data_IF_580621507970
#
_entry.id   IF_580621507970
#
_cell.length_a   1.000
_cell.length_b   1.000
_cell.length_c   1.000
_cell.angle_alpha   90.00
_cell.angle_beta   90.00
_cell.angle_gamma   90.00
#
_symmetry.space_group_name_H-M   'P 1'
#
loop_
_entity.id
_entity.type
_entity.pdbx_description
1 polymer ?
#
# COMPACT_ATOMS: atom_id res chain seq x y z
N UNK A 1 55.64 -16.74 -19.40
CA UNK A 1 54.57 -17.07 -19.46
C UNK A 1 54.06 -16.03 -18.20
N UNK A 2 53.10 -14.48 -18.42
CA UNK A 2 52.93 -13.72 -17.43
C UNK A 2 51.10 -13.87 -17.25
N UNK A 3 51.78 -13.97 -15.72
CA UNK A 3 50.14 -14.34 -14.64
C UNK A 3 49.79 -12.86 -15.31
N UNK A 4 48.29 -12.56 -15.32
CA UNK A 4 47.95 -11.12 -15.07
C UNK A 4 47.48 -10.70 -13.72
N UNK A 5 48.10 -10.20 -12.99
CA UNK A 5 48.49 -9.62 -11.40
C UNK A 5 46.87 -9.06 -11.45
N UNK A 6 46.06 -9.56 -10.41
CA UNK A 6 44.91 -9.31 -9.93
C UNK A 6 44.90 -7.97 -9.33
N UNK A 7 44.08 -6.31 -9.55
CA UNK A 7 44.19 -5.56 -9.23
C UNK A 7 43.90 -6.01 -7.47
N UNK A 8 44.59 -5.58 -6.29
CA UNK A 8 44.50 -5.69 -5.16
C UNK A 8 43.45 -4.40 -4.76
N UNK A 9 42.02 -4.03 -4.66
CA UNK A 9 40.99 -3.50 -4.39
C UNK A 9 41.28 -3.17 -2.70
N UNK A 10 41.59 -1.38 -2.28
CA UNK A 10 42.09 -1.36 -1.50
C UNK A 10 40.50 -1.58 -0.69
N UNK A 11 40.56 -2.21 0.58
CA UNK A 11 39.34 -1.52 1.70
C UNK A 11 38.48 -0.40 1.38
N UNK A 12 39.25 0.53 1.43
CA UNK A 12 38.70 2.40 0.92
C UNK A 12 37.65 1.91 -0.22
N UNK A 13 38.55 1.37 -1.45
CA UNK A 13 37.67 1.25 -3.04
C UNK A 13 36.52 0.58 -2.90
N UNK A 14 36.39 -0.40 -2.22
CA UNK A 14 35.51 -1.55 -2.21
C UNK A 14 34.43 -0.97 -0.99
N UNK A 15 34.41 -0.16 0.21
CA UNK A 15 33.41 0.43 0.80
C UNK A 15 32.59 1.58 0.00
N UNK A 16 34.02 2.80 -1.05
CA UNK A 16 33.23 3.80 -1.73
C UNK A 16 31.98 2.96 -2.99
N UNK A 17 32.41 1.92 -3.19
CA UNK A 17 31.73 1.29 -4.66
C UNK A 17 30.66 0.49 -4.08
N UNK A 18 30.81 -0.03 -2.50
CA UNK A 18 29.56 -0.24 -1.86
C UNK A 18 28.64 0.70 -1.55
N UNK A 19 29.18 2.06 -1.19
CA UNK A 19 28.33 3.37 -1.17
C UNK A 19 27.57 3.31 -2.26
N UNK A 20 28.29 3.63 -3.31
CA UNK A 20 27.91 4.16 -4.45
C UNK A 20 27.26 3.46 -5.55
N UNK A 21 27.02 2.35 -4.84
CA UNK A 21 25.75 0.96 -5.72
C UNK A 21 24.73 1.14 -4.89
N UNK A 22 24.72 1.24 -3.69
CA UNK A 22 23.60 1.49 -2.65
C UNK A 22 22.95 2.86 -2.99
N UNK A 23 23.69 3.82 -3.11
CA UNK A 23 22.66 4.86 -3.33
C UNK A 23 22.19 5.07 -4.84
N UNK A 24 22.63 4.69 -6.09
CA UNK A 24 22.30 4.29 -7.70
C UNK A 24 20.74 3.75 -7.44
N UNK A 25 21.13 2.46 -6.48
CA UNK A 25 19.87 1.53 -6.12
C UNK A 25 18.90 2.12 -5.45
N UNK A 26 18.83 2.77 -4.25
CA UNK A 26 17.67 3.94 -3.85
C UNK A 26 17.45 4.77 -4.72
N UNK A 27 18.46 5.58 -5.47
CA UNK A 27 17.40 6.14 -6.65
C UNK A 27 16.63 5.53 -7.30
N UNK A 28 17.26 4.46 -7.59
CA UNK A 28 16.18 3.73 -8.93
C UNK A 28 15.10 3.73 -8.44
N UNK A 29 15.32 2.73 -7.29
CA UNK A 29 14.01 2.42 -6.33
C UNK A 29 12.47 3.81 -6.12
N UNK A 30 13.63 4.85 -6.01
CA UNK A 30 12.80 5.93 -5.43
C UNK A 30 12.16 6.60 -6.98
N UNK A 31 13.04 6.52 -8.11
CA UNK A 31 12.75 6.70 -9.33
C UNK A 31 11.67 5.99 -9.68
N UNK A 32 11.23 4.45 -9.40
CA UNK A 32 10.37 3.94 -9.68
C UNK A 32 9.13 4.22 -8.79
N UNK A 33 9.10 4.23 -7.53
CA UNK A 33 8.47 4.49 -7.17
C UNK A 33 7.51 5.89 -7.67
N UNK A 34 8.39 6.84 -7.76
CA UNK A 34 7.26 7.73 -8.03
C UNK A 34 6.82 7.81 -9.59
N UNK A 35 7.32 7.03 -10.10
CA UNK A 35 6.89 6.65 -12.02
C UNK A 35 5.82 6.15 -11.28
N UNK A 36 5.85 4.90 -10.89
CA UNK A 36 4.33 4.71 -10.52
C UNK A 36 3.46 5.11 -9.56
N UNK A 37 3.41 5.62 -8.62
CA UNK A 37 2.93 6.79 -8.55
C UNK A 37 2.13 7.77 -8.80
N UNK A 38 2.76 8.28 -9.91
CA UNK A 38 2.51 9.63 -10.82
C UNK A 38 0.86 9.52 -11.60
N UNK A 39 0.18 7.91 -11.63
CA UNK A 39 -1.23 7.96 -12.16
C UNK A 39 -1.76 7.68 -11.44
N UNK A 40 -1.69 7.88 -9.91
CA UNK A 40 -2.61 8.02 -8.45
C UNK A 40 -3.41 9.14 -8.49
N UNK A 41 -4.71 9.05 -8.12
CA UNK A 41 -5.28 10.16 -7.87
C UNK A 41 -4.10 11.00 -6.69
N UNK A 42 -4.44 12.61 -6.94
CA UNK A 42 -3.82 13.19 -6.50
C UNK A 42 -3.38 13.72 -4.79
N UNK A 43 -2.51 13.60 -4.19
CA UNK A 43 -2.49 13.58 -2.53
C UNK A 43 -2.64 15.13 -2.80
N UNK A 44 -3.39 15.96 -3.06
CA UNK A 44 -3.30 17.29 -2.74
C UNK A 44 -4.56 17.80 -2.18
N UNK A 45 -5.36 17.05 -1.18
CA UNK A 45 -6.54 17.37 -0.92
C UNK A 45 -7.46 17.64 -1.34
N UNK A 46 -7.96 16.82 -2.77
CA UNK A 46 -8.89 16.47 -3.30
C UNK A 46 -9.72 15.49 -2.41
N UNK A 47 -11.25 15.27 -2.93
CA UNK A 47 -11.88 14.92 -2.01
C UNK A 47 -11.69 13.26 -2.66
N UNK A 48 -11.79 11.93 -2.16
CA UNK A 48 -11.35 10.71 -2.41
C UNK A 48 -12.85 10.43 -3.26
N UNK A 49 -12.91 9.45 -4.49
CA UNK A 49 -13.86 8.88 -5.03
C UNK A 49 -14.93 7.80 -4.03
N UNK A 50 -16.23 8.18 -4.43
CA UNK A 50 -16.95 7.20 -3.31
C UNK A 50 -16.61 5.76 -3.45
N UNK A 51 -16.73 5.11 -2.21
CA UNK A 51 -16.24 3.62 -1.97
C UNK A 51 -17.29 2.89 -1.22
N UNK A 52 -18.26 2.32 -2.52
CA UNK A 52 -19.44 1.79 -2.09
C UNK A 52 -18.83 0.31 -2.08
N UNK A 53 -20.18 -0.70 -1.35
CA UNK A 53 -19.94 -2.32 -1.96
C UNK A 53 -20.63 -3.12 -1.03
N UNK A 54 -20.15 -4.38 -1.68
CA UNK A 54 -20.58 -5.63 -0.40
C UNK A 54 -19.67 -5.87 0.04
N UNK A 55 -19.22 -5.89 1.17
CA UNK A 55 -18.06 -6.97 2.24
C UNK A 55 -17.94 -8.12 1.63
N UNK A 56 -16.87 -8.79 2.09
CA UNK A 56 -16.57 -10.27 2.15
C UNK A 56 -17.81 -11.05 2.85
N UNK A 57 -18.50 -10.56 3.94
CA UNK A 57 -19.11 -11.02 4.71
C UNK A 57 -20.34 -10.91 4.58
N UNK A 58 -20.75 -10.51 3.14
CA UNK A 58 -22.12 -9.90 2.55
C UNK A 58 -22.95 -8.51 3.21
N UNK A 59 -22.29 -7.62 3.61
CA UNK A 59 -22.60 -6.75 4.37
C UNK A 59 -22.58 -5.06 3.47
N UNK A 60 -23.48 -4.30 3.67
CA UNK A 60 -23.21 -3.21 3.08
C UNK A 60 -22.19 -2.13 3.40
N UNK A 61 -21.26 -1.91 2.61
CA UNK A 61 -19.79 -1.11 2.89
C UNK A 61 -20.17 0.32 2.30
N UNK A 62 -20.41 1.41 3.17
CA UNK A 62 -20.32 2.81 2.40
C UNK A 62 -18.93 3.48 3.08
N UNK A 63 -17.97 3.75 2.52
CA UNK A 63 -16.71 5.10 3.33
C UNK A 63 -17.57 6.34 3.98
N UNK A 64 -18.52 6.61 3.27
CA UNK A 64 -19.37 8.22 3.16
C UNK A 64 -19.51 7.62 4.98
N UNK A 65 -20.01 6.50 5.73
CA UNK A 65 -20.34 6.74 7.15
C UNK A 65 -19.55 6.69 8.68
N UNK A 66 -17.96 6.71 7.81
CA UNK A 66 -16.55 6.89 8.78
C UNK A 66 -16.56 8.35 8.30
N UNK A 67 -17.36 9.22 8.22
CA UNK A 67 -17.24 10.87 7.75
C UNK A 67 -16.82 11.41 9.32
N UNK A 68 -15.94 12.22 9.63
CA UNK A 68 -15.30 12.45 10.70
C UNK A 68 -13.91 11.77 11.73
N UNK A 69 -13.73 10.85 10.65
CA UNK A 69 -12.08 10.02 11.07
C UNK A 69 -11.71 9.81 9.85
N UNK A 70 -10.02 9.89 9.89
CA UNK A 70 -9.28 9.39 9.45
C UNK A 70 -9.74 8.29 8.43
N UNK A 71 -9.23 8.16 7.31
CA UNK A 71 -9.35 6.49 6.25
C UNK A 71 -8.29 6.08 5.89
N UNK A 72 -7.84 4.61 5.71
CA UNK A 72 -6.54 3.84 4.99
C UNK A 72 -7.81 2.98 4.44
N UNK A 73 -7.33 3.27 2.84
CA UNK A 73 -7.61 2.50 2.12
C UNK A 73 -7.18 1.96 1.16
N UNK A 74 -6.76 0.34 1.35
CA UNK A 74 -5.82 -0.26 0.88
C UNK A 74 -6.33 -1.36 -0.20
N UNK A 75 -6.02 -1.00 -1.39
CA UNK A 75 -6.44 -1.73 -2.39
C UNK A 75 -5.58 -2.85 -2.72
N UNK A 76 -5.70 -4.22 -3.06
CA UNK A 76 -5.06 -5.68 -3.24
C UNK A 76 -5.57 -6.74 -4.21
N UNK A 77 -4.89 -7.54 -4.44
CA UNK A 77 -5.16 -8.65 -5.45
C UNK A 77 -4.86 -9.91 -5.03
N UNK A 78 -5.42 -10.50 -4.66
CA UNK A 78 -5.17 -12.46 -4.15
C UNK A 78 -4.00 -12.68 -4.65
N UNK A 79 -3.63 -12.58 -5.93
CA UNK A 79 -2.55 -13.13 -6.46
C UNK A 79 -1.38 -12.45 -5.99
N UNK A 80 -1.48 -11.45 -5.37
CA UNK A 80 -0.28 -10.38 -5.64
C UNK A 80 0.86 -10.44 -4.27
N UNK A 81 1.95 -11.08 -4.26
CA UNK A 81 2.64 -11.62 -3.52
C UNK A 81 3.27 -10.32 -2.75
N UNK A 82 3.32 -8.97 -3.36
CA UNK A 82 4.03 -8.06 -2.39
C UNK A 82 2.65 -7.31 -0.95
N UNK A 83 1.60 -7.73 -1.77
CA UNK A 83 0.25 -7.41 -0.94
C UNK A 83 0.40 -8.60 0.44
N UNK A 84 0.37 -9.62 0.19
CA UNK A 84 1.04 -10.68 1.07
C UNK A 84 2.01 -10.45 2.03
N UNK A 85 2.95 -9.72 1.57
CA UNK A 85 3.96 -9.09 2.79
C UNK A 85 3.89 -7.98 3.01
N UNK A 86 3.15 -7.30 3.17
CA UNK A 86 2.34 -6.67 3.27
C UNK A 86 0.83 -6.36 4.29
N UNK A 87 0.41 -7.32 4.28
CA UNK A 87 -0.29 -8.35 4.88
C UNK A 87 -0.47 -7.98 6.51
N UNK A 88 0.73 -8.48 7.10
CA UNK A 88 0.90 -8.09 8.58
C UNK A 88 1.34 -6.86 9.33
N UNK A 89 1.30 -5.84 8.05
CA UNK A 89 1.61 -4.50 8.66
C UNK A 89 0.41 -3.50 9.03
N UNK A 90 -0.56 -4.19 8.12
CA UNK A 90 -1.53 -3.53 8.07
C UNK A 90 -2.74 -3.78 9.36
N UNK A 91 -2.40 -5.39 9.67
CA UNK A 91 -2.92 -6.36 11.15
C UNK A 91 -2.40 -5.55 12.50
N UNK A 92 -1.03 -5.00 12.23
CA UNK A 92 0.03 -4.59 13.35
C UNK A 92 -0.97 -3.14 13.52
N UNK A 93 -0.97 -2.62 12.75
CA UNK A 93 -1.42 -0.75 12.37
C UNK A 93 -2.95 -1.30 13.04
N UNK A 94 -3.59 -1.85 12.62
CA UNK A 94 -5.01 -1.97 13.35
C UNK A 94 -5.04 -2.17 14.94
N UNK A 95 -4.12 -3.17 15.15
CA UNK A 95 -3.90 -3.55 16.66
C UNK A 95 -3.46 -1.90 17.82
N UNK A 96 -3.28 -1.22 16.97
CA UNK A 96 -2.28 0.00 17.06
C UNK A 96 -3.63 1.46 17.37
N UNK A 97 -4.01 1.23 16.71
CA UNK A 97 -5.09 1.77 15.92
C UNK A 97 -6.92 2.05 16.12
N UNK A 98 -7.45 2.30 17.50
CA UNK A 98 -8.49 1.52 16.89
C UNK A 98 -9.54 2.17 16.13
N UNK A 99 -10.82 1.38 15.57
CA UNK A 99 -12.09 1.99 14.25
C UNK A 99 -12.30 2.85 15.01
N UNK A 100 -12.88 3.25 16.05
CA UNK A 100 -12.96 4.58 16.44
C UNK A 100 -12.31 6.05 15.54
N UNK A 101 -10.91 5.28 15.93
CA UNK A 101 -9.63 6.84 15.48
C UNK A 101 -8.96 6.77 13.86
N UNK A 102 -9.08 5.32 13.70
CA UNK A 102 -9.05 5.20 12.04
C UNK A 102 -10.14 4.23 11.54
N UNK A 103 -10.71 4.85 10.64
CA UNK A 103 -11.19 3.71 9.38
C UNK A 103 -9.96 2.97 8.59
N UNK A 104 -10.32 1.76 9.06
CA UNK A 104 -9.48 0.93 7.75
C UNK A 104 -10.48 -0.11 7.18
N UNK A 105 -9.89 -0.15 5.79
CA UNK A 105 -10.70 -1.11 4.75
C UNK A 105 -9.92 -1.46 3.70
N UNK A 106 -9.85 -2.58 3.27
CA UNK A 106 -9.20 -3.26 2.24
C UNK A 106 -10.12 -3.46 1.24
N UNK A 107 -9.90 -3.52 -0.17
CA UNK A 107 -10.59 -3.41 -1.06
C UNK A 107 -9.90 -4.20 -2.16
N UNK A 108 -10.30 -5.47 -2.49
CA UNK A 108 -10.41 -6.99 -3.29
C UNK A 108 -10.46 -6.67 -4.87
N UNK A 109 -9.65 -6.63 -5.47
CA UNK A 109 -9.61 -5.78 -7.19
C UNK A 109 -9.20 -7.26 -7.37
N UNK A 110 -9.31 -7.18 -9.51
CA UNK A 110 -8.97 -8.66 -10.20
C UNK A 110 -8.55 -9.75 -9.39
N UNK A 111 -9.90 -9.74 -8.65
CA UNK A 111 -10.02 -11.18 -8.40
C UNK A 111 -10.78 -11.92 -9.37
N UNK A 112 -11.05 -13.65 -9.30
CA UNK A 112 -11.32 -14.33 -10.60
C UNK A 112 -12.59 -14.84 -9.91
N UNK A 113 -12.74 -15.36 -8.53
CA UNK A 113 -13.64 -15.99 -7.61
C UNK A 113 -13.48 -15.44 -5.85
N UNK A 114 -14.56 -15.41 -4.90
CA UNK A 114 -14.78 -14.86 -4.19
C UNK A 114 -14.09 -15.71 -2.82
N UNK A 115 -13.99 -16.95 -3.26
CA UNK A 115 -13.51 -17.87 -2.71
C UNK A 115 -11.76 -17.69 -2.80
N UNK A 116 -11.06 -17.10 -4.08
CA UNK A 116 -9.73 -16.74 -3.87
C UNK A 116 -9.61 -15.27 -2.65
N UNK A 117 -10.64 -14.54 -2.56
CA UNK A 117 -10.38 -13.73 -1.43
C UNK A 117 -10.30 -13.84 -0.10
N UNK A 118 -11.48 -15.03 0.45
CA UNK A 118 -11.56 -15.26 1.16
C UNK A 118 -10.36 -16.34 1.97
N UNK A 119 -9.94 -16.94 1.04
CA UNK A 119 -8.41 -17.82 1.08
C UNK A 119 -7.36 -16.67 1.60
N UNK A 120 -7.11 -15.30 0.92
CA UNK A 120 -6.42 -14.72 0.83
C UNK A 120 -6.44 -13.99 2.67
N UNK A 121 -7.60 -13.44 2.57
CA UNK A 121 -8.00 -13.08 4.02
C UNK A 121 -7.73 -13.81 5.31
N UNK A 122 -8.17 -15.04 5.47
CA UNK A 122 -7.80 -16.34 6.09
C UNK A 122 -6.57 -16.43 6.67
N UNK A 123 -5.46 -16.84 5.34
CA UNK A 123 -4.31 -16.71 5.32
C UNK A 123 -3.51 -15.76 6.00
N UNK A 124 -3.80 -14.20 5.66
CA UNK A 124 -3.35 -13.52 6.21
C UNK A 124 -3.76 -12.67 7.51
N UNK A 125 -4.56 -13.66 7.71
CA UNK A 125 -5.25 -13.32 9.45
C UNK A 125 -6.04 -11.56 9.16
N UNK A 126 -6.18 -11.45 7.89
CA UNK A 126 -6.68 -9.65 8.21
C UNK A 126 -8.06 -9.69 8.45
N UNK A 127 -8.32 -8.87 9.75
CA UNK A 127 -9.15 -8.50 10.93
C UNK A 127 -9.95 -7.09 10.40
N UNK A 128 -10.24 -6.87 9.06
CA UNK A 128 -10.71 -5.52 8.79
C UNK A 128 -11.82 -5.64 7.61
N UNK A 129 -12.94 -4.90 7.57
CA UNK A 129 -14.15 -5.09 6.40
C UNK A 129 -12.97 -5.06 5.07
N UNK A 130 -13.80 -5.76 4.34
CA UNK A 130 -12.96 -5.92 3.13
C UNK A 130 -14.00 -5.99 1.97
N UNK A 131 -14.10 -4.88 1.10
CA UNK A 131 -14.89 -4.62 -0.13
C UNK A 131 -14.65 -5.83 -1.38
N UNK A 132 -15.67 -6.32 -1.78
CA UNK A 132 -15.39 -7.06 -3.36
C UNK A 132 -15.64 -5.80 -4.44
N UNK A 133 -14.75 -4.99 -4.60
CA UNK A 133 -14.32 -4.11 -5.76
C UNK A 133 -14.21 -4.80 -6.71
N UNK A 134 -14.60 -3.71 -8.02
CA UNK A 134 -14.57 -4.03 -9.61
C UNK A 134 -13.82 -3.23 -10.35
N UNK A 135 -13.92 -2.98 -11.35
CA UNK A 135 -13.21 -2.58 -12.67
C UNK A 135 -13.49 -0.82 -12.89
N UNK A 136 -15.15 -0.74 -12.05
CA UNK A 136 -15.43 1.13 -11.90
C UNK A 136 -14.49 1.41 -10.56
N UNK A 137 -14.67 1.07 -9.63
CA UNK A 137 -13.78 0.76 -8.26
C UNK A 137 -12.19 1.34 -8.77
N UNK A 138 -11.55 0.03 -9.38
CA UNK A 138 -9.84 0.53 -9.82
C UNK A 138 -9.96 1.62 -10.69
N UNK A 139 -10.73 1.89 -11.49
CA UNK A 139 -10.64 3.18 -12.45
C UNK A 139 -11.34 4.24 -12.01
N UNK A 140 -11.93 4.39 -10.91
CA UNK A 140 -12.32 5.88 -10.15
C UNK A 140 -11.08 6.18 -9.10
N UNK A 141 -10.64 5.07 -8.58
CA UNK A 141 -9.37 5.36 -7.48
C UNK A 141 -8.16 5.66 -8.08
N UNK A 142 -8.08 5.38 -9.66
CA UNK A 142 -7.00 5.26 -10.76
C UNK A 142 -5.79 3.78 -9.79
N UNK A 143 -6.40 3.14 -9.56
CA UNK A 143 -5.56 1.92 -9.29
C UNK A 143 -4.97 0.94 -10.20
N UNK A 144 -3.74 0.96 -10.83
CA UNK A 144 -2.51 0.75 -12.03
C UNK A 144 -1.83 -0.59 -11.06
N UNK A 145 -1.52 -0.16 -10.11
CA UNK A 145 -0.29 -1.36 -9.33
C UNK A 145 -0.79 -2.10 -7.39
N UNK A 146 -0.64 -3.01 -7.54
CA UNK A 146 -1.01 -3.14 -6.25
C UNK A 146 0.46 -3.82 -5.47
N UNK A 147 0.25 -3.91 -3.93
CA UNK A 147 -1.00 -3.00 -3.33
C UNK A 147 -0.73 -1.61 -4.04
N UNK A 148 -1.76 -0.57 -3.46
CA UNK A 148 -1.97 0.70 -3.37
C UNK A 148 -2.81 1.36 -2.24
N UNK A 149 -2.11 1.98 -1.54
CA UNK A 149 -2.98 3.12 -0.61
C UNK A 149 -3.10 4.17 -0.67
N UNK A 150 -4.31 4.88 -0.10
CA UNK A 150 -5.00 6.37 0.24
C UNK A 150 -5.13 6.02 1.38
N UNK A 151 -4.47 7.35 2.52
CA UNK A 151 -4.55 7.82 3.39
C UNK A 151 -5.68 9.33 3.21
N UNK A 152 -6.78 9.32 3.96
CA UNK A 152 -8.04 10.33 3.94
C UNK A 152 -8.13 11.26 5.34
N UNK A 153 -8.11 12.28 5.13
CA UNK A 153 -8.34 12.94 6.02
C UNK A 153 -9.49 12.89 6.90
N UNK A 154 -10.21 13.33 7.90
CA UNK A 154 -11.47 13.34 8.23
C UNK A 154 -12.39 14.23 7.50
N UNK A 155 -12.42 14.75 6.75
CA UNK A 155 -13.05 15.16 5.78
C UNK A 155 -13.14 14.20 4.43
N UNK A 156 -12.60 13.36 4.16
CA UNK A 156 -12.50 12.30 3.20
C UNK A 156 -11.30 12.90 1.95
N UNK A 157 -10.62 13.37 2.08
CA UNK A 157 -9.58 14.00 1.48
C UNK A 157 -8.11 13.04 0.92
N UNK A 158 -7.68 13.26 -0.07
CA UNK A 158 -6.79 12.34 -0.33
C UNK A 158 -5.45 13.30 0.57
N UNK A 159 -4.67 12.74 1.56
CA UNK A 159 -3.78 13.37 2.12
C UNK A 159 -2.34 12.72 1.90
N UNK A 160 -2.83 11.51 1.65
CA UNK A 160 -1.91 10.58 0.92
C UNK A 160 -1.62 9.51 0.56
N UNK A 161 -0.66 9.37 -0.19
CA UNK A 161 -1.01 8.25 -1.48
C UNK A 161 0.47 7.04 -1.62
N UNK A 162 -0.06 6.08 -1.73
CA UNK A 162 1.49 5.07 -2.09
C UNK A 162 0.94 4.17 -2.86
N UNK A 163 2.36 3.33 -3.11
CA UNK A 163 2.26 1.77 -4.02
C UNK A 163 3.37 1.13 -3.94
N UNK A 164 2.78 -0.63 -3.55
CA UNK A 164 4.21 -1.36 -3.45
C UNK A 164 4.27 -1.51 -2.25
N UNK A 165 5.10 -2.33 -1.94
CA UNK A 165 5.33 -2.31 0.05
C UNK A 165 5.56 -1.24 1.27
N UNK A 166 4.61 -1.79 2.12
CA UNK A 166 4.46 -0.68 2.99
C UNK A 166 4.95 -1.14 4.09
N UNK A 167 6.72 -0.66 4.73
CA UNK A 167 6.89 -1.20 5.86
C UNK A 167 5.36 -0.39 7.37
N UNK A 168 5.86 -1.72 8.26
CA UNK A 168 4.80 -1.08 9.38
C UNK A 168 4.96 0.77 9.89
N UNK A 169 6.37 1.13 10.38
CA UNK A 169 6.84 2.46 10.10
C UNK A 169 6.29 3.46 9.07
N UNK A 170 6.26 2.62 8.06
CA UNK A 170 5.74 3.83 6.69
C UNK A 170 4.59 3.95 6.89
N UNK A 171 3.61 2.80 7.81
CA UNK A 171 2.61 2.45 7.65
C UNK A 171 1.74 3.75 8.71
N UNK A 172 2.30 3.57 10.10
CA UNK A 172 2.31 4.10 10.93
C UNK A 172 2.45 5.65 10.91
N UNK A 173 3.74 6.59 10.35
CA UNK A 173 4.20 7.58 10.27
C UNK A 173 2.86 8.14 9.32
N UNK A 174 2.07 7.97 8.18
CA UNK A 174 0.99 8.17 7.41
C UNK A 174 0.31 8.08 8.17
N UNK A 175 -0.48 7.29 8.91
CA UNK A 175 -1.88 7.08 9.33
C UNK A 175 -1.68 8.11 10.75
N UNK A 176 -0.37 8.34 11.07
CA UNK A 176 -0.55 9.78 12.08
C UNK A 176 -0.71 11.41 11.91
N UNK A 177 0.18 11.13 11.04
CA UNK A 177 0.51 12.45 10.65
C UNK A 177 -1.04 13.10 9.58
N UNK A 178 -2.25 12.69 9.74
CA UNK A 178 -3.44 13.24 8.86
C UNK A 178 -4.32 12.90 10.13
N UNK A 179 -4.77 14.27 10.75
CA UNK A 179 -5.92 14.47 11.46
C UNK A 179 -7.13 15.71 11.04
#
# INVERSE_FOLDING_TARGET
MNEPERPVTTRSQRIRSLLTNAVVIVAVFVGVMAYQSRNMLSASGQVAPELRGITLAGEPYDLARAQSRPALVYFFAPWCKVCAASAGNLERLRRWRDQSELEMVAVALDWGAVEEVRAYVERHELDLPIVLGDASVARNWQIYAFPSYYVLDSKHRIARRDVGYSSQLGLLWRAWTVD
#
